data_IF_374820268401
#
_entry.id   IF_374820268401
#
_cell.length_a   1.000
_cell.length_b   1.000
_cell.length_c   1.000
_cell.angle_alpha   90.00
_cell.angle_beta   90.00
_cell.angle_gamma   90.00
#
_symmetry.space_group_name_H-M   'P 1'
#
loop_
_entity.id
_entity.type
_entity.pdbx_description
1 polymer ?
#
# COMPACT_ATOMS: atom_id res chain seq x y z
N UNK A 1 15.59 17.23 0.82
CA UNK A 1 14.33 16.98 0.91
C UNK A 1 13.28 16.06 1.96
N UNK A 2 12.08 16.64 2.83
CA UNK A 2 11.30 15.73 3.51
C UNK A 2 10.16 14.89 2.90
N UNK A 3 10.45 13.49 3.28
CA UNK A 3 10.13 12.48 2.50
C UNK A 3 8.36 13.01 3.11
N UNK A 4 8.48 12.74 4.71
CA UNK A 4 6.71 13.31 5.44
C UNK A 4 6.00 14.47 4.57
N UNK A 5 6.81 15.38 3.29
CA UNK A 5 6.29 16.12 2.62
C UNK A 5 5.51 15.28 1.50
N UNK A 6 6.14 14.95 0.83
CA UNK A 6 6.03 13.92 -0.33
C UNK A 6 4.66 12.86 0.02
N UNK A 7 5.17 12.20 1.16
CA UNK A 7 4.08 11.46 1.63
C UNK A 7 2.49 12.00 1.95
N UNK A 8 2.77 13.13 2.12
CA UNK A 8 1.39 14.56 2.01
C UNK A 8 0.92 14.72 0.93
N UNK A 9 1.77 14.60 -0.02
CA UNK A 9 1.28 15.59 -1.42
C UNK A 9 1.73 16.82 -0.85
N UNK A 10 2.31 17.04 -0.11
CA UNK A 10 2.94 19.12 0.15
C UNK A 10 3.73 19.30 -0.64
N UNK A 11 3.45 20.25 -1.48
CA UNK A 11 4.83 20.67 -2.42
C UNK A 11 4.54 22.40 -2.17
N UNK A 12 4.47 22.36 -1.40
CA UNK A 12 4.62 24.08 -0.82
C UNK A 12 6.20 23.88 -0.66
N UNK A 13 6.82 25.26 -1.29
CA UNK A 13 8.29 25.68 -1.44
C UNK A 13 9.22 24.55 -2.15
N UNK A 14 8.49 23.72 -3.05
CA UNK A 14 9.00 22.47 -3.99
C UNK A 14 9.47 23.56 -5.26
N UNK A 15 10.50 23.41 -5.75
CA UNK A 15 11.13 23.42 -7.28
C UNK A 15 10.24 22.70 -8.44
N UNK A 16 9.89 23.09 -9.47
CA UNK A 16 9.22 22.21 -10.55
C UNK A 16 10.30 21.12 -10.74
N UNK A 17 11.16 21.03 -10.19
CA UNK A 17 12.01 19.39 -10.40
C UNK A 17 11.98 18.97 -9.21
N UNK A 18 11.73 19.18 -7.78
CA UNK A 18 11.33 18.45 -6.61
C UNK A 18 10.06 18.19 -7.00
N UNK A 19 8.68 19.29 -7.36
CA UNK A 19 7.28 18.47 -7.49
C UNK A 19 7.28 17.50 -8.53
N UNK A 20 8.14 17.63 -9.44
CA UNK A 20 8.04 16.28 -11.17
C UNK A 20 8.35 15.01 -10.13
N UNK A 21 9.56 14.81 -8.94
CA UNK A 21 10.23 13.92 -8.08
C UNK A 21 9.20 13.87 -7.38
N UNK A 22 8.87 14.24 -6.60
CA UNK A 22 7.72 14.29 -5.60
C UNK A 22 6.42 13.24 -5.94
N UNK A 23 6.01 13.75 -7.30
CA UNK A 23 4.64 12.87 -8.48
C UNK A 23 5.47 11.58 -8.30
N UNK A 24 6.53 11.29 -9.57
CA UNK A 24 6.80 10.06 -9.59
C UNK A 24 7.15 9.32 -8.57
N UNK A 25 7.90 9.47 -7.73
CA UNK A 25 8.54 9.23 -5.74
C UNK A 25 6.74 8.58 -5.79
N UNK A 26 5.92 9.03 -5.43
CA UNK A 26 4.45 8.98 -4.58
C UNK A 26 3.56 7.84 -5.60
N UNK A 27 3.49 8.23 -6.68
CA UNK A 27 3.21 7.21 -8.19
C UNK A 27 4.00 5.82 -7.65
N UNK A 28 4.82 5.66 -7.84
CA UNK A 28 5.89 4.31 -7.85
C UNK A 28 5.41 3.54 -6.07
N UNK A 29 5.55 4.93 -4.93
CA UNK A 29 5.44 4.23 -3.62
C UNK A 29 4.14 3.58 -3.99
N UNK A 30 2.84 4.13 -4.46
CA UNK A 30 1.59 3.94 -4.37
C UNK A 30 1.38 2.58 -4.71
N UNK A 31 1.84 2.13 -6.16
CA UNK A 31 1.95 0.80 -7.27
C UNK A 31 2.58 -0.31 -5.88
N UNK A 32 4.14 0.14 -5.81
CA UNK A 32 4.96 -0.68 -4.66
C UNK A 32 3.67 -1.37 -3.71
N UNK A 33 3.17 -0.69 -3.04
CA UNK A 33 2.34 -0.88 -1.61
C UNK A 33 0.83 -1.58 -2.30
N UNK A 34 0.17 -0.99 -3.65
CA UNK A 34 -0.92 -1.80 -3.74
C UNK A 34 -0.38 -3.68 -4.12
N UNK A 35 0.90 -3.50 -4.98
CA UNK A 35 1.36 -5.00 -5.01
C UNK A 35 1.70 -5.39 -4.34
N UNK A 36 2.18 -5.39 -2.65
CA UNK A 36 2.52 -5.97 -1.58
C UNK A 36 1.00 -6.25 -1.10
N UNK A 37 0.27 -5.12 -1.02
CA UNK A 37 -0.91 -5.46 -0.46
C UNK A 37 -1.83 -6.37 -0.90
N UNK A 38 -1.53 -6.74 -2.27
CA UNK A 38 -2.15 -7.81 -2.72
C UNK A 38 -1.79 -9.15 -2.60
N UNK A 39 -0.23 -8.89 -2.38
CA UNK A 39 0.64 -9.97 -2.86
C UNK A 39 0.01 -10.90 -1.09
N UNK A 40 -0.31 -10.23 -0.22
CA UNK A 40 -0.10 -10.57 1.33
C UNK A 40 -1.66 -10.89 1.46
N UNK A 41 -2.76 -10.60 0.42
CA UNK A 41 -4.45 -10.70 1.21
C UNK A 41 -4.41 -12.20 0.15
N UNK A 42 -3.45 -11.94 -0.73
CA UNK A 42 -3.67 -13.89 -1.67
C UNK A 42 -3.07 -14.98 -0.85
N UNK A 43 -1.68 -14.47 -0.14
CA UNK A 43 -1.31 -15.79 0.78
C UNK A 43 -2.22 -15.94 2.04
N UNK A 44 -3.01 -14.80 2.06
CA UNK A 44 -3.80 -15.12 3.44
C UNK A 44 -4.83 -15.95 2.98
N UNK A 45 -5.02 -15.47 1.79
CA UNK A 45 -6.51 -16.81 1.59
C UNK A 45 -6.40 -17.99 1.29
N UNK A 46 -4.62 -18.13 0.38
CA UNK A 46 -4.52 -19.77 0.31
C UNK A 46 -4.02 -20.31 1.54
N UNK A 47 -3.09 -19.61 2.61
CA UNK A 47 -2.78 -20.02 3.59
C UNK A 47 -4.59 -20.54 4.65
N UNK A 48 -5.31 -19.57 4.65
CA UNK A 48 -6.95 -20.27 5.20
C UNK A 48 -7.40 -21.10 4.63
N UNK A 49 -7.34 -21.36 2.93
CA UNK A 49 -7.72 -22.69 2.47
C UNK A 49 -7.30 -23.40 3.18
N UNK A 50 -5.62 -23.76 3.08
CA UNK A 50 -5.43 -25.15 3.65
C UNK A 50 -5.13 -25.26 4.74
N UNK A 51 -5.43 -24.19 5.78
CA UNK A 51 -5.29 -24.88 7.00
C UNK A 51 -6.70 -24.43 7.84
N UNK A 52 -7.64 -23.58 7.30
CA UNK A 52 -8.99 -23.41 8.10
C UNK A 52 -9.94 -22.89 7.42
N UNK A 53 -10.43 -23.67 6.66
CA UNK A 53 -11.87 -23.80 5.23
C UNK A 53 -12.82 -22.86 5.62
N UNK A 54 -13.32 -22.61 7.34
CA UNK A 54 -14.52 -22.01 7.39
C UNK A 54 -14.17 -20.51 7.70
N UNK A 55 -12.83 -19.97 8.15
CA UNK A 55 -12.84 -18.76 7.70
C UNK A 55 -12.49 -18.53 6.49
N UNK A 56 -12.28 -19.09 5.68
CA UNK A 56 -11.81 -18.59 4.07
C UNK A 56 -13.10 -19.14 3.13
N UNK A 57 -14.03 -19.46 3.71
CA UNK A 57 -15.65 -19.45 3.19
C UNK A 57 -16.08 -18.12 3.53
N UNK A 58 -15.88 -17.50 5.27
CA UNK A 58 -16.50 -15.92 5.50
C UNK A 58 -15.44 -15.40 4.65
N UNK A 59 -14.67 -14.86 4.49
CA UNK A 59 -14.01 -14.03 3.94
C UNK A 59 -14.86 -14.03 2.04
N UNK A 60 -14.70 -15.26 1.83
CA UNK A 60 -14.72 -15.02 0.56
C UNK A 60 -16.48 -14.63 0.15
N UNK A 61 -17.27 -14.89 0.88
CA UNK A 61 -18.78 -14.60 1.59
C UNK A 61 -18.98 -13.03 1.76
N UNK A 62 -17.74 -12.90 3.00
CA UNK A 62 -17.85 -11.09 2.89
C UNK A 62 -17.67 -10.28 2.04
N UNK A 63 -16.76 -10.53 1.26
CA UNK A 63 -16.14 -10.03 -0.50
C UNK A 63 -17.82 -9.86 -1.14
N UNK A 64 -18.43 -10.95 -0.98
CA UNK A 64 -19.31 -11.07 -2.22
C UNK A 64 -20.70 -9.95 -1.65
N UNK A 65 -20.86 -10.33 -0.47
CA UNK A 65 -21.95 -9.59 0.06
C UNK A 65 -21.87 -7.80 0.30
N UNK A 66 -20.71 -7.68 0.92
CA UNK A 66 -19.94 -6.58 1.56
C UNK A 66 -19.24 -5.65 0.03
N UNK A 67 -18.67 -6.49 -0.87
CA UNK A 67 -17.39 -5.65 -1.60
C UNK A 67 -16.13 -5.50 -0.94
N UNK A 68 -15.29 -5.34 -1.36
CA UNK A 68 -13.93 -4.53 -0.62
C UNK A 68 -13.89 -3.86 -1.78
N UNK A 69 -13.79 -2.68 -1.05
CA UNK A 69 -13.32 -1.27 -1.70
C UNK A 69 -11.54 -1.48 -2.61
N UNK A 70 -11.51 -1.34 -3.82
CA UNK A 70 -10.25 -1.42 -4.14
C UNK A 70 -8.95 -0.56 -4.15
N UNK A 71 -7.91 -0.79 -3.81
CA UNK A 71 -6.79 -0.32 -3.20
C UNK A 71 -6.58 0.83 -4.42
N UNK A 72 -6.72 0.69 -5.79
CA UNK A 72 -6.45 1.83 -6.32
C UNK A 72 -7.51 2.78 -6.50
N UNK A 73 -8.32 3.09 -6.00
CA UNK A 73 -8.97 3.81 -5.21
C UNK A 73 -9.42 4.15 -3.92
N UNK A 74 -8.43 3.85 -2.85
CA UNK A 74 -8.18 4.84 -1.47
C UNK A 74 -7.20 5.46 -1.55
N UNK A 75 -7.02 6.75 -0.68
CA UNK A 75 -5.94 7.46 -0.76
C UNK A 75 -5.43 6.94 -0.25
N UNK A 76 -3.74 7.88 -0.71
CA UNK A 76 -2.30 7.27 -0.50
C UNK A 76 -2.07 7.01 1.24
N UNK A 77 -2.62 7.99 1.69
CA UNK A 77 -2.71 8.07 3.59
C UNK A 77 -3.45 6.46 4.27
N UNK A 78 -4.76 6.18 3.12
CA UNK A 78 -5.10 4.93 3.96
C UNK A 78 -4.17 3.66 3.62
N UNK A 79 -3.76 3.79 2.16
CA UNK A 79 -2.72 2.65 1.86
C UNK A 79 -1.72 2.36 2.69
N UNK A 80 -0.92 3.67 3.03
CA UNK A 80 0.10 3.53 4.21
C UNK A 80 -0.05 2.68 5.37
N UNK A 81 -1.70 3.63 5.83
CA UNK A 81 -1.87 2.93 7.18
C UNK A 81 -2.78 1.89 6.91
N UNK A 82 -3.10 0.81 5.76
CA UNK A 82 -3.11 -0.25 6.06
C UNK A 82 -2.39 -1.47 5.28
N UNK A 83 -0.99 -0.64 4.77
CA UNK A 83 0.44 -1.52 4.83
C UNK A 83 1.06 -1.40 6.17
N UNK A 84 1.32 -0.28 7.16
CA UNK A 84 1.33 -0.78 8.07
C UNK A 84 0.73 -1.54 9.50
N UNK A 85 -0.63 -1.23 9.02
CA UNK A 85 -0.99 -2.34 10.12
C UNK A 85 -1.07 -4.37 9.57
N UNK A 86 -0.68 -4.47 8.82
CA UNK A 86 -0.18 -5.72 8.02
C UNK A 86 0.84 -6.22 7.61
N UNK A 87 2.30 -5.20 7.45
CA UNK A 87 3.69 -5.73 7.58
C UNK A 87 4.15 -4.60 8.16
N UNK A 88 5.67 -4.76 8.46
CA UNK A 88 5.75 -4.24 9.78
C UNK A 88 6.83 -2.95 9.02
N UNK A 89 7.09 -2.13 10.08
CA UNK A 89 7.73 -0.62 9.91
C UNK A 89 8.99 -0.66 9.02
N UNK A 90 10.11 -1.81 9.15
CA UNK A 90 11.29 -2.23 8.41
C UNK A 90 11.23 -2.30 7.09
N UNK A 91 9.70 -2.89 6.74
CA UNK A 91 9.69 -3.85 5.45
C UNK A 91 8.84 -2.38 4.45
N UNK A 92 8.11 -1.32 5.35
CA UNK A 92 8.02 0.09 4.68
C UNK A 92 9.21 0.95 4.53
N UNK A 93 10.15 1.15 5.44
CA UNK A 93 11.27 1.41 4.99
C UNK A 93 12.24 1.05 4.23
N UNK A 94 12.31 -0.52 4.03
CA UNK A 94 12.52 -1.12 2.51
C UNK A 94 12.47 -0.58 1.18
N UNK A 95 11.10 -0.47 1.38
CA UNK A 95 10.41 -0.44 0.12
C UNK A 95 10.25 1.39 -0.29
N UNK A 96 10.31 2.23 1.44
CA UNK A 96 10.94 3.99 0.51
C UNK A 96 12.62 3.89 0.18
N UNK A 97 13.47 3.25 0.83
CA UNK A 97 14.87 3.26 0.33
C UNK A 97 14.69 2.79 -1.18
N UNK A 98 14.03 1.61 -1.39
CA UNK A 98 14.17 1.25 -2.74
C UNK A 98 13.97 2.01 -3.80
N UNK A 99 12.71 3.27 -3.63
CA UNK A 99 12.43 4.34 -4.56
C UNK A 99 13.20 5.36 -4.40
N UNK A 100 13.95 5.20 -3.18
CA UNK A 100 14.24 6.50 -3.19
C UNK A 100 16.00 6.57 -3.59
N UNK A 101 16.60 5.37 -4.15
CA UNK A 101 17.60 5.11 -4.94
C UNK A 101 17.57 5.08 -6.39
N UNK A 102 16.31 5.53 -6.80
CA UNK A 102 16.37 5.52 -8.28
C UNK A 102 16.17 7.13 -8.64
#
# INVERSE_FOLDING_TARGET
MDVFKILNNNTDGLTDEEKVFAEQFNYVLREKIMNELVGYEISELINNLESDKELFEEKIENIFINGKKGYKDMPTKTLIDIYLSKMNEGDFISLIESISSI
#
